data_IF_182037695490
#
_entry.id   IF_182037695490
#
_cell.length_a   1.000
_cell.length_b   1.000
_cell.length_c   1.000
_cell.angle_alpha   90.00
_cell.angle_beta   90.00
_cell.angle_gamma   90.00
#
_symmetry.space_group_name_H-M   'P 1'
#
loop_
_entity.id
_entity.type
_entity.pdbx_description
1 polymer ?
#
# COMPACT_ATOMS: atom_id res chain seq x y z
N UNK A 1 -5.54 -4.13 72.32
CA UNK A 1 -5.23 -4.80 71.42
C UNK A 1 -6.62 -4.44 70.29
N UNK A 2 -5.96 -3.42 69.21
CA UNK A 2 -7.08 -2.83 68.22
C UNK A 2 -6.34 -2.16 67.20
N UNK A 3 -6.56 -3.11 66.19
CA UNK A 3 -6.58 -2.52 64.77
C UNK A 3 -5.79 -1.55 64.47
N UNK A 4 -4.48 -2.06 63.50
CA UNK A 4 -3.43 -1.99 62.62
C UNK A 4 -4.02 -1.97 61.38
N UNK A 5 -5.61 -2.62 61.09
CA UNK A 5 -5.24 -3.57 59.46
C UNK A 5 -6.80 -2.83 58.91
N UNK A 6 -7.51 -2.25 59.47
CA UNK A 6 -8.47 -1.46 58.56
C UNK A 6 -7.54 0.13 58.34
N UNK A 7 -6.57 0.97 58.50
CA UNK A 7 -6.21 1.68 57.70
C UNK A 7 -5.39 1.26 56.33
N UNK A 8 -4.86 0.42 56.84
CA UNK A 8 -3.97 -0.58 55.46
C UNK A 8 -4.95 -1.33 54.17
N UNK A 9 -6.14 -1.11 54.63
CA UNK A 9 -6.96 -1.59 53.30
C UNK A 9 -8.01 -0.73 52.98
N UNK A 10 -7.87 0.83 53.48
CA UNK A 10 -8.54 2.05 53.25
C UNK A 10 -7.57 2.60 52.25
N UNK A 11 -6.22 2.90 52.59
CA UNK A 11 -5.21 3.19 51.85
C UNK A 11 -5.13 2.25 50.29
N UNK A 12 -5.22 0.88 50.49
CA UNK A 12 -5.40 0.49 49.02
C UNK A 12 -6.78 0.33 47.91
N UNK A 13 -7.83 1.25 48.38
CA UNK A 13 -8.55 1.02 47.88
C UNK A 13 -8.38 2.45 47.27
N UNK A 14 -7.65 3.71 47.78
CA UNK A 14 -7.90 4.98 47.44
C UNK A 14 -6.23 5.14 46.45
N UNK A 15 -5.38 4.01 46.55
CA UNK A 15 -4.11 4.02 45.44
C UNK A 15 -4.75 3.93 44.38
N UNK A 16 -5.98 2.70 44.59
CA UNK A 16 -6.48 2.00 42.86
C UNK A 16 -7.06 3.07 41.71
N UNK A 17 -6.74 4.30 41.88
CA UNK A 17 -7.22 5.04 40.54
C UNK A 17 -6.57 4.46 39.26
N UNK A 18 -7.82 3.45 39.07
CA UNK A 18 -7.82 2.91 37.92
C UNK A 18 -7.47 4.73 36.52
N UNK A 19 -6.72 4.78 36.31
CA UNK A 19 -6.73 5.48 35.18
C UNK A 19 -7.78 5.01 33.88
N UNK A 20 -9.04 5.34 33.93
CA UNK A 20 -10.15 5.17 33.02
C UNK A 20 -9.66 5.53 31.86
N UNK A 21 -8.43 5.04 30.82
CA UNK A 21 -8.03 5.55 29.53
C UNK A 21 -9.35 5.99 29.21
N UNK A 22 -9.48 7.32 28.36
CA UNK A 22 -9.98 8.46 27.95
C UNK A 22 -10.54 7.23 26.57
N UNK A 23 -12.05 7.38 26.94
CA UNK A 23 -13.03 6.81 25.71
C UNK A 23 -12.26 7.18 24.54
N UNK A 24 -11.69 6.87 23.85
CA UNK A 24 -11.19 7.61 22.58
C UNK A 24 -12.38 7.91 21.61
N UNK A 25 -12.87 8.79 21.68
CA UNK A 25 -13.97 8.91 20.60
C UNK A 25 -13.87 8.06 19.38
N UNK A 26 -15.18 7.15 19.37
CA UNK A 26 -15.19 6.06 17.82
C UNK A 26 -15.42 6.67 17.04
N UNK A 27 -14.49 6.25 16.23
CA UNK A 27 -14.91 6.72 14.80
C UNK A 27 -16.01 6.36 14.60
N UNK A 28 -16.92 7.39 13.80
CA UNK A 28 -18.39 7.11 13.23
C UNK A 28 -18.57 5.84 11.99
N UNK A 29 -19.37 5.31 12.18
CA UNK A 29 -19.69 4.25 11.27
C UNK A 29 -20.72 4.27 10.52
N UNK A 30 -20.63 4.74 9.16
CA UNK A 30 -21.41 5.67 8.82
C UNK A 30 -22.46 4.82 7.18
N UNK A 31 -21.25 3.41 6.68
CA UNK A 31 -21.16 3.17 5.93
C UNK A 31 -22.05 1.33 6.04
N UNK A 32 -22.42 0.75 4.94
CA UNK A 32 -22.74 -0.67 5.13
C UNK A 32 -23.97 -0.85 6.48
N UNK A 33 -24.82 0.00 6.42
CA UNK A 33 -25.65 -0.05 7.71
C UNK A 33 -25.44 0.43 9.16
N UNK A 34 -24.02 1.00 9.04
CA UNK A 34 -23.04 1.43 10.31
C UNK A 34 -22.39 -0.02 10.86
N UNK A 35 -22.02 -0.67 9.60
CA UNK A 35 -20.95 -1.84 10.23
C UNK A 35 -19.25 -1.23 10.20
N UNK A 36 -19.04 -0.14 8.88
CA UNK A 36 -18.36 -0.03 8.70
C UNK A 36 -17.70 1.71 8.98
N UNK A 37 -16.77 2.06 9.15
CA UNK A 37 -16.26 3.84 9.09
C UNK A 37 -16.22 3.73 7.53
N UNK A 38 -16.00 5.34 7.11
CA UNK A 38 -15.64 5.93 5.83
C UNK A 38 -14.20 5.38 5.89
N UNK A 39 -13.28 5.08 6.44
CA UNK A 39 -12.07 4.50 5.93
C UNK A 39 -11.74 3.47 5.68
N UNK A 40 -12.89 2.05 6.44
CA UNK A 40 -12.43 1.31 5.86
C UNK A 40 -13.38 0.65 4.44
N UNK A 41 -14.58 1.69 4.33
CA UNK A 41 -15.23 1.47 2.95
C UNK A 41 -14.13 2.14 1.72
N UNK A 42 -13.39 3.10 1.70
CA UNK A 42 -12.58 3.41 0.67
C UNK A 42 -11.15 2.24 1.24
N UNK A 43 -11.31 2.20 1.96
CA UNK A 43 -9.93 0.85 2.11
C UNK A 43 -10.16 -0.41 1.06
N UNK A 44 -11.43 -0.75 1.40
CA UNK A 44 -12.34 -2.08 0.51
C UNK A 44 -12.34 -1.43 -0.68
N UNK A 45 -13.07 -0.50 -1.58
CA UNK A 45 -12.69 -0.02 -2.48
C UNK A 45 -11.73 0.07 -3.19
N UNK A 46 -10.41 0.78 -2.79
CA UNK A 46 -8.81 0.73 -3.21
C UNK A 46 -8.22 -0.30 -3.38
N UNK A 47 -8.64 -1.07 -2.22
CA UNK A 47 -7.93 -2.71 -2.23
C UNK A 47 -8.77 -3.57 -3.39
N UNK A 48 -9.97 -3.41 -4.20
CA UNK A 48 -10.75 -4.25 -5.20
C UNK A 48 -9.80 -3.93 -6.04
N UNK A 49 -10.00 -2.03 -6.53
CA UNK A 49 -9.54 -1.58 -7.60
C UNK A 49 -8.11 -1.87 -8.09
N UNK A 50 -6.88 -2.11 -6.69
CA UNK A 50 -5.37 -2.82 -7.14
C UNK A 50 -5.28 -3.87 -7.18
N UNK A 51 -7.11 -5.12 -6.97
CA UNK A 51 -6.64 -6.70 -7.06
C UNK A 51 -7.07 -6.91 -8.83
N UNK A 52 -7.67 -5.49 -9.51
CA UNK A 52 -8.20 -5.82 -10.67
C UNK A 52 -6.90 -5.46 -11.50
N UNK A 53 -6.78 -4.37 -11.01
CA UNK A 53 -5.45 -3.86 -12.05
C UNK A 53 -4.03 -4.42 -12.35
N UNK A 54 -3.88 -5.57 -11.05
CA UNK A 54 -2.98 -6.88 -11.17
C UNK A 54 -2.98 -7.77 -12.01
N UNK A 55 -4.34 -7.43 -13.22
CA UNK A 55 -4.68 -8.41 -14.32
C UNK A 55 -5.07 -7.47 -15.69
N UNK A 56 -4.56 -5.79 -15.61
CA UNK A 56 -4.59 -4.87 -16.26
C UNK A 56 -3.67 -5.07 -17.83
N UNK A 57 -3.58 -4.89 -18.71
CA UNK A 57 -2.93 -5.78 -19.80
C UNK A 57 -1.72 -4.76 -20.08
N UNK A 58 -1.65 -3.59 -19.80
CA UNK A 58 -0.94 -2.67 -19.81
C UNK A 58 0.00 -3.23 -18.68
N UNK A 59 -0.01 -2.45 -17.93
CA UNK A 59 0.28 -2.96 -16.38
C UNK A 59 1.63 -4.20 -16.68
N UNK A 60 0.72 -5.86 -16.78
CA UNK A 60 1.31 -6.85 -16.83
C UNK A 60 2.20 -7.27 -17.63
N UNK A 61 2.05 -6.79 -19.00
CA UNK A 61 2.36 -7.00 -20.48
C UNK A 61 3.01 -5.93 -20.95
N UNK A 62 2.37 -5.06 -21.39
CA UNK A 62 2.39 -3.78 -22.27
C UNK A 62 4.28 -3.53 -22.27
N UNK A 63 3.92 -2.66 -20.70
CA UNK A 63 5.05 -1.77 -20.28
C UNK A 63 6.27 -2.78 -20.39
N UNK A 64 6.31 -4.45 -19.69
CA UNK A 64 7.44 -4.82 -20.12
C UNK A 64 7.90 -5.35 -21.81
N UNK A 65 6.86 -5.80 -22.23
CA UNK A 65 7.03 -5.85 -23.84
C UNK A 65 8.08 -5.05 -24.65
N UNK A 66 8.01 -3.53 -24.21
CA UNK A 66 8.50 -2.43 -24.59
C UNK A 66 10.20 -2.41 -24.13
N UNK A 67 10.78 -2.85 -23.08
CA UNK A 67 11.74 -2.87 -22.29
C UNK A 67 12.84 -3.93 -22.67
N UNK A 68 11.80 -5.23 -23.31
CA UNK A 68 12.20 -7.05 -22.96
C UNK A 68 13.26 -7.03 -24.74
N UNK A 69 14.41 -8.22 -24.26
CA UNK A 69 15.27 -8.60 -24.68
C UNK A 69 15.69 -9.98 -24.78
N UNK A 70 16.02 -10.43 -25.85
CA UNK A 70 16.98 -12.04 -25.37
C UNK A 70 17.99 -11.75 -24.39
N UNK A 71 17.84 -12.98 -23.30
CA UNK A 71 18.54 -12.75 -22.57
C UNK A 71 20.65 -13.19 -23.06
N UNK A 72 21.58 -12.12 -22.37
CA UNK A 72 22.64 -12.40 -23.03
C UNK A 72 23.35 -12.89 -22.32
N UNK A 73 22.64 -13.29 -21.22
CA UNK A 73 23.57 -14.08 -20.12
C UNK A 73 23.76 -15.21 -20.20
N UNK A 74 25.13 -15.65 -19.90
CA UNK A 74 25.68 -17.17 -19.38
C UNK A 74 24.29 -17.97 -19.44
N UNK A 75 23.53 -17.71 -18.34
CA UNK A 75 22.35 -18.47 -17.86
C UNK A 75 21.27 -18.82 -18.61
N UNK A 76 21.40 -19.86 -19.42
CA UNK A 76 20.71 -20.43 -20.28
C UNK A 76 19.55 -20.87 -19.51
N UNK A 77 19.18 -20.58 -18.28
CA UNK A 77 17.81 -20.76 -17.84
C UNK A 77 16.76 -19.12 -18.37
N UNK A 78 17.85 -18.26 -18.11
CA UNK A 78 17.17 -16.72 -18.10
C UNK A 78 16.91 -16.55 -19.98
N UNK A 79 16.02 -16.46 -20.27
CA UNK A 79 15.36 -16.39 -21.20
C UNK A 79 15.66 -15.09 -22.00
N UNK A 80 14.64 -13.92 -20.58
CA UNK A 80 14.22 -12.38 -21.57
C UNK A 80 15.11 -12.03 -20.13
N UNK A 81 15.51 -10.88 -20.22
CA UNK A 81 16.06 -9.51 -19.88
C UNK A 81 14.79 -8.41 -20.10
N UNK A 82 14.81 -7.75 -18.89
CA UNK A 82 14.20 -6.40 -19.44
C UNK A 82 15.20 -5.15 -18.58
N UNK A 83 14.81 -3.96 -19.49
CA UNK A 83 15.95 -2.65 -19.47
C UNK A 83 14.81 -1.78 -17.94
N UNK A 84 15.79 -1.25 -17.07
CA UNK A 84 15.22 -0.84 -15.94
C UNK A 84 15.42 1.14 -16.78
N UNK A 85 14.43 1.47 -17.17
CA UNK A 85 13.80 2.99 -17.25
C UNK A 85 14.51 4.08 -16.32
N UNK A 86 15.21 3.82 -15.56
CA UNK A 86 16.62 4.78 -15.08
C UNK A 86 17.48 4.51 -15.08
N UNK A 87 18.04 3.32 -14.71
CA UNK A 87 19.59 3.03 -15.02
C UNK A 87 20.30 2.50 -16.24
N UNK A 88 19.02 2.32 -16.93
CA UNK A 88 19.57 1.42 -18.55
C UNK A 88 20.49 0.21 -18.22
N UNK A 89 20.61 -0.52 -17.44
CA UNK A 89 20.68 -1.99 -17.02
C UNK A 89 19.87 -2.84 -17.07
N UNK A 90 20.31 -3.96 -17.47
CA UNK A 90 19.83 -4.75 -17.61
C UNK A 90 19.07 -6.03 -16.64
N UNK A 91 17.91 -6.95 -16.46
CA UNK A 91 18.05 -7.28 -15.52
C UNK A 91 16.63 -8.35 -15.66
N UNK A 92 16.65 -9.84 -14.82
CA UNK A 92 15.64 -10.56 -15.44
C UNK A 92 14.48 -10.53 -14.56
N UNK A 93 12.88 -11.12 -15.32
CA UNK A 93 12.26 -10.36 -14.76
C UNK A 93 11.65 -10.09 -13.26
N UNK A 94 12.18 -11.12 -12.36
CA UNK A 94 11.98 -11.16 -11.10
C UNK A 94 12.21 -9.68 -10.45
N UNK A 95 13.73 -8.89 -10.68
CA UNK A 95 14.05 -7.68 -10.33
C UNK A 95 13.87 -6.55 -11.10
N UNK A 96 12.97 -6.46 -11.73
CA UNK A 96 11.84 -5.05 -12.32
C UNK A 96 10.91 -5.48 -11.49
N UNK A 97 9.97 -4.24 -11.32
CA UNK A 97 8.53 -3.87 -10.99
C UNK A 97 7.91 -2.73 -12.34
N UNK A 98 6.87 -2.77 -12.51
CA UNK A 98 6.06 -2.22 -13.39
C UNK A 98 5.38 -1.38 -11.96
N UNK A 99 5.99 0.30 -12.77
CA UNK A 99 5.78 1.19 -12.05
C UNK A 99 4.50 2.51 -12.47
N UNK A 100 3.75 3.23 -11.73
CA UNK A 100 2.90 4.49 -12.21
C UNK A 100 3.96 5.32 -12.86
N UNK A 101 3.93 6.13 -13.48
CA UNK A 101 4.67 7.25 -13.77
C UNK A 101 4.27 8.73 -12.64
N UNK A 102 2.85 8.56 -12.82
CA UNK A 102 2.01 9.07 -12.08
C UNK A 102 1.68 8.84 -11.22
N UNK A 103 1.43 8.93 -9.69
CA UNK A 103 1.10 8.18 -8.64
C UNK A 103 -0.68 7.96 -9.00
N UNK A 104 -1.14 7.22 -8.33
CA UNK A 104 -2.28 6.79 -8.69
C UNK A 104 -3.29 7.96 -7.28
N UNK A 105 -2.73 8.70 -6.42
CA UNK A 105 -2.92 9.41 -5.40
C UNK A 105 -3.93 8.15 -4.08
N UNK A 106 -4.47 9.50 -3.66
CA UNK A 106 -5.49 9.02 -2.76
C UNK A 106 -7.26 8.64 -3.02
N UNK A 107 -7.82 7.67 -2.66
CA UNK A 107 -9.58 7.43 -2.65
C UNK A 107 -9.76 7.50 -1.65
N UNK A 108 -10.45 8.46 -0.87
CA UNK A 108 -10.77 9.12 -0.23
C UNK A 108 -12.69 9.46 -0.05
N UNK A 109 -12.72 10.19 -1.10
CA UNK A 109 -14.22 10.53 -1.43
C UNK A 109 -14.43 9.88 -2.80
N UNK A 110 -15.90 9.74 -3.81
CA UNK A 110 -16.49 9.22 -4.87
C UNK A 110 -16.14 10.31 -6.04
N UNK A 111 -15.40 12.01 -5.22
CA UNK A 111 -14.87 12.45 -6.15
C UNK A 111 -13.41 12.22 -6.80
N UNK A 112 -12.35 11.86 -5.64
CA UNK A 112 -11.68 11.08 -6.10
C UNK A 112 -11.16 9.62 -6.80
N UNK A 113 -12.49 9.12 -7.26
CA UNK A 113 -12.54 7.65 -7.71
C UNK A 113 -12.16 8.12 -9.22
N UNK A 114 -12.59 8.87 -9.94
CA UNK A 114 -12.46 9.05 -11.47
C UNK A 114 -10.50 9.18 -11.57
N UNK A 115 -9.94 10.34 -10.86
CA UNK A 115 -8.87 10.22 -11.31
C UNK A 115 -8.04 9.17 -10.94
N UNK A 116 -8.53 8.51 -9.46
CA UNK A 116 -7.68 7.55 -8.64
C UNK A 116 -7.72 6.40 -9.98
N UNK A 117 -8.77 5.93 -10.32
CA UNK A 117 -9.26 5.00 -11.52
C UNK A 117 -8.87 5.28 -12.84
N UNK A 118 -8.38 6.31 -13.51
CA UNK A 118 -7.90 6.77 -14.77
C UNK A 118 -6.45 6.38 -14.28
N UNK A 119 -5.73 6.74 -13.50
CA UNK A 119 -4.28 6.93 -12.99
C UNK A 119 -3.83 5.30 -13.08
N UNK A 120 -4.70 4.34 -12.06
CA UNK A 120 -4.47 3.20 -11.68
C UNK A 120 -4.73 1.90 -12.65
N UNK A 121 -5.15 2.17 -14.06
CA UNK A 121 -5.84 1.59 -15.38
C UNK A 121 -5.17 2.46 -16.29
N UNK A 122 -4.09 3.10 -16.26
CA UNK A 122 -3.54 4.09 -17.37
C UNK A 122 -3.16 2.91 -18.83
N UNK A 123 -2.80 3.67 -19.40
CA UNK A 123 -2.39 2.78 -20.62
C UNK A 123 -0.26 2.72 -20.75
N UNK A 124 0.12 1.53 -21.60
CA UNK A 124 1.40 1.73 -21.14
C UNK A 124 3.24 2.74 -20.49
N UNK A 125 2.35 4.14 -21.79
CA UNK A 125 2.83 5.33 -21.79
C UNK A 125 2.76 5.60 -20.56
N UNK A 126 1.99 5.80 -19.44
CA UNK A 126 1.53 6.30 -18.16
C UNK A 126 2.66 4.85 -17.25
N UNK A 127 3.12 3.93 -17.94
CA UNK A 127 4.00 3.27 -17.13
C UNK A 127 5.68 3.10 -17.76
N UNK A 128 6.13 3.16 -16.30
CA UNK A 128 7.98 2.48 -16.06
C UNK A 128 8.43 1.00 -15.99
N UNK A 129 9.32 0.85 -15.82
CA UNK A 129 10.25 -0.82 -15.48
C UNK A 129 11.26 0.02 -15.04
N UNK A 130 10.89 -0.43 -13.95
CA UNK A 130 12.37 0.05 -12.56
C UNK A 130 13.24 -1.29 -11.96
N UNK A 131 14.35 -1.65 -11.86
CA UNK A 131 14.85 -2.76 -11.07
C UNK A 131 14.26 -2.09 -9.81
N UNK A 132 14.37 -2.89 -8.76
CA UNK A 132 14.25 -2.97 -7.38
C UNK A 132 15.47 -2.06 -6.29
N UNK A 133 15.75 -1.38 -6.74
CA UNK A 133 16.85 -0.33 -5.99
C UNK A 133 16.59 0.91 -6.74
N UNK A 134 16.04 1.26 -8.09
CA UNK A 134 15.70 2.36 -8.47
C UNK A 134 14.11 2.40 -8.33
N UNK A 135 13.50 1.66 -7.66
CA UNK A 135 12.44 1.76 -7.46
C UNK A 135 12.32 2.08 -6.13
N UNK A 136 13.07 1.74 -5.19
CA UNK A 136 13.41 2.20 -3.99
C UNK A 136 13.82 3.32 -3.77
N UNK A 137 14.51 4.11 -4.35
CA UNK A 137 15.29 5.66 -4.99
C UNK A 137 13.99 6.31 -4.71
N UNK A 138 13.12 5.95 -5.34
CA UNK A 138 12.13 7.00 -6.14
C UNK A 138 11.23 7.23 -4.88
N UNK A 139 11.07 5.95 -4.10
CA UNK A 139 9.71 6.11 -2.94
C UNK A 139 10.61 7.36 -1.75
N UNK A 140 11.96 7.16 -1.55
CA UNK A 140 12.10 8.24 -1.04
C UNK A 140 12.79 10.01 -1.60
N UNK A 141 12.01 9.82 -2.43
CA UNK A 141 12.39 11.08 -3.54
C UNK A 141 11.25 11.52 -3.35
N UNK A 142 10.12 11.19 -2.55
CA UNK A 142 8.80 11.45 -2.21
C UNK A 142 8.27 12.38 -1.10
#
# INVERSE_FOLDING_TARGET
>A
VFDANASEWQRRIEGAGMSRKAKTDRVPRTRAGGEWTEAAFWGFIRSGLRQLSRRWPPLVRHALNVVKRKSQSENKRLKWEFQCQRCEEWFARKEVEVDHIEPCGSLKSFADLSVFADRLFCESDGLRVLCSECHLKRKEEK
#
